data_IF_434654951253
#
_entry.id   IF_434654951253
#
_cell.length_a   1.000
_cell.length_b   1.000
_cell.length_c   1.000
_cell.angle_alpha   90.00
_cell.angle_beta   90.00
_cell.angle_gamma   90.00
#
_symmetry.space_group_name_H-M   'P 1'
#
loop_
_entity.id
_entity.type
_entity.pdbx_description
1 polymer ?
#
# COMPACT_ATOMS: atom_id res chain seq x y z
N UNK A 1 32.16 48.67 -17.95
CA UNK A 1 31.60 48.60 -17.06
C UNK A 1 30.57 47.57 -17.34
N UNK A 2 30.54 46.17 -17.13
CA UNK A 2 29.81 45.05 -17.33
C UNK A 2 29.40 44.60 -15.61
N UNK A 3 27.70 44.78 -16.09
CA UNK A 3 27.00 44.06 -14.81
C UNK A 3 27.00 42.73 -14.35
N UNK A 4 27.22 42.22 -13.46
CA UNK A 4 26.98 41.03 -13.60
C UNK A 4 25.56 40.50 -14.03
N UNK A 5 25.93 39.09 -14.56
CA UNK A 5 24.68 38.65 -14.76
C UNK A 5 24.04 37.61 -13.63
N UNK A 6 22.84 37.80 -13.29
CA UNK A 6 21.78 37.68 -12.42
C UNK A 6 21.76 36.00 -12.67
N UNK A 7 22.32 35.20 -11.97
CA UNK A 7 22.17 33.65 -11.83
C UNK A 7 21.23 33.27 -11.64
N UNK A 8 20.20 32.87 -12.81
CA UNK A 8 18.65 32.17 -12.54
C UNK A 8 18.75 30.82 -11.30
N UNK A 9 17.91 30.90 -10.41
CA UNK A 9 17.93 30.07 -9.71
C UNK A 9 18.03 28.60 -10.06
N UNK A 10 18.51 28.00 -9.77
CA UNK A 10 19.18 26.17 -10.61
C UNK A 10 17.87 25.68 -10.12
N UNK A 11 17.11 25.32 -11.44
CA UNK A 11 15.74 24.55 -11.35
C UNK A 11 15.92 23.35 -10.51
N UNK A 12 15.20 22.88 -9.41
CA UNK A 12 15.49 21.72 -8.81
C UNK A 12 14.89 20.52 -9.48
N UNK A 13 15.82 19.51 -9.81
CA UNK A 13 16.18 18.62 -10.43
C UNK A 13 15.02 17.84 -10.63
N UNK A 14 14.02 17.34 -11.22
CA UNK A 14 13.15 16.48 -10.97
C UNK A 14 13.11 15.00 -10.51
N UNK A 15 12.86 14.81 -9.48
CA UNK A 15 13.06 13.44 -8.59
C UNK A 15 12.41 11.91 -9.99
N UNK A 16 13.65 11.21 -9.79
CA UNK A 16 13.58 10.15 -10.86
C UNK A 16 13.48 8.72 -10.07
N UNK A 17 12.79 7.96 -10.94
CA UNK A 17 12.60 6.75 -10.34
C UNK A 17 13.96 5.77 -10.87
N UNK A 18 14.28 4.34 -10.35
CA UNK A 18 15.02 3.87 -10.25
C UNK A 18 15.42 3.18 -11.58
N UNK A 19 14.51 3.42 -12.54
CA UNK A 19 14.70 3.09 -14.11
C UNK A 19 15.25 4.09 -14.78
N UNK A 20 15.22 5.48 -14.06
CA UNK A 20 15.90 6.33 -14.99
C UNK A 20 14.93 7.53 -15.42
N UNK A 21 13.50 7.12 -15.22
CA UNK A 21 12.45 7.54 -16.18
C UNK A 21 12.40 8.64 -14.76
N UNK A 22 10.84 10.09 -14.91
CA UNK A 22 11.03 10.33 -14.01
C UNK A 22 9.64 10.29 -12.61
N UNK A 23 9.93 10.68 -11.56
CA UNK A 23 8.53 10.34 -10.89
C UNK A 23 7.40 11.34 -10.95
N UNK A 24 5.90 11.31 -11.23
CA UNK A 24 5.10 12.36 -11.19
C UNK A 24 4.22 11.90 -9.73
N UNK A 25 4.04 13.37 -9.22
CA UNK A 25 2.95 13.49 -8.31
C UNK A 25 1.60 13.76 -8.71
N UNK A 26 0.75 12.66 -8.26
CA UNK A 26 -0.55 12.70 -8.60
C UNK A 26 -1.89 12.10 -7.57
N UNK A 27 -2.40 12.47 -7.85
CA UNK A 27 -3.83 11.88 -6.50
C UNK A 27 -3.86 10.20 -6.82
N UNK A 28 -4.34 9.98 -5.57
CA UNK A 28 -4.77 8.22 -5.92
C UNK A 28 -5.75 8.38 -6.40
N UNK A 29 -6.99 8.98 -6.55
CA UNK A 29 -8.09 8.73 -7.66
C UNK A 29 -7.60 8.40 -9.26
N UNK A 30 -6.96 9.43 -9.22
CA UNK A 30 -5.98 9.52 -11.21
C UNK A 30 -5.39 8.20 -10.78
N UNK A 31 -4.80 7.99 -9.78
CA UNK A 31 -3.58 6.58 -9.69
C UNK A 31 -4.93 5.10 -10.03
N UNK A 32 -5.88 5.26 -9.13
CA UNK A 32 -6.85 4.08 -9.13
C UNK A 32 -7.59 3.76 -10.34
N UNK A 33 -7.86 4.94 -10.81
CA UNK A 33 -8.34 5.16 -12.62
C UNK A 33 -7.40 4.29 -13.77
N UNK A 34 -5.98 5.11 -13.86
CA UNK A 34 -4.80 4.31 -14.53
C UNK A 34 -4.77 3.64 -13.99
N UNK A 35 -4.74 2.56 -13.05
CA UNK A 35 -4.90 1.41 -12.54
C UNK A 35 -5.50 0.13 -13.04
N UNK A 36 -6.84 0.67 -13.24
CA UNK A 36 -8.13 0.02 -13.77
C UNK A 36 -8.13 -0.07 -15.96
N UNK A 37 -7.43 1.18 -16.13
CA UNK A 37 -7.91 1.44 -17.59
C UNK A 37 -6.73 0.53 -18.17
N UNK A 38 -5.64 0.45 -17.58
CA UNK A 38 -4.40 -0.34 -17.69
C UNK A 38 -4.61 -1.82 -17.97
N UNK A 39 -5.70 -2.23 -17.24
CA UNK A 39 -6.01 -3.69 -17.58
C UNK A 39 -7.28 -4.16 -18.08
N UNK A 40 -8.38 -3.14 -17.96
CA UNK A 40 -9.70 -3.47 -18.55
C UNK A 40 -10.27 -2.55 -19.26
N UNK A 41 -10.98 -3.05 -20.49
CA UNK A 41 -11.30 -1.94 -21.44
C UNK A 41 -12.62 -1.51 -20.77
N UNK A 42 -13.24 -1.82 -20.22
CA UNK A 42 -14.61 -1.40 -19.17
C UNK A 42 -14.57 -1.28 -17.96
N UNK A 43 -14.83 0.41 -18.11
CA UNK A 43 -15.01 1.37 -15.90
C UNK A 43 -15.94 -0.26 -15.54
N UNK A 44 -15.43 -0.04 -14.33
CA UNK A 44 -16.39 -0.63 -13.62
C UNK A 44 -17.56 0.28 -13.12
N UNK A 45 -18.74 -0.43 -12.33
CA UNK A 45 -19.83 0.28 -12.04
C UNK A 45 -19.68 1.16 -11.19
N UNK A 46 -20.13 2.66 -10.84
CA UNK A 46 -19.99 3.21 -9.56
C UNK A 46 -19.32 2.87 -8.49
N UNK A 47 -20.20 2.15 -7.99
CA UNK A 47 -20.18 1.62 -6.82
C UNK A 47 -18.52 0.32 -6.16
N UNK A 48 -18.58 0.12 -7.47
CA UNK A 48 -17.26 -1.01 -7.55
C UNK A 48 -16.01 0.07 -7.49
N UNK A 49 -16.04 1.38 -7.89
CA UNK A 49 -15.30 1.95 -8.39
C UNK A 49 -15.09 3.11 -6.83
N UNK A 50 -16.05 3.07 -6.23
CA UNK A 50 -16.13 4.23 -5.02
C UNK A 50 -15.31 3.05 -4.41
N UNK A 51 -15.68 1.73 -3.94
CA UNK A 51 -14.99 0.49 -3.08
C UNK A 51 -13.28 0.80 -3.68
N UNK A 52 -12.87 0.16 -4.37
CA UNK A 52 -11.75 1.24 -4.90
C UNK A 52 -10.79 2.49 -4.31
N UNK A 53 -11.59 3.78 -4.46
CA UNK A 53 -11.42 4.70 -3.34
C UNK A 53 -11.31 4.78 -1.89
N UNK A 54 -11.86 3.62 -2.03
CA UNK A 54 -12.28 3.51 -0.35
C UNK A 54 -10.91 2.68 0.04
N UNK A 55 -10.31 1.29 -0.45
CA UNK A 55 -9.50 0.77 -0.93
C UNK A 55 -8.47 0.97 -1.93
N UNK A 56 -7.67 1.84 -2.24
CA UNK A 56 -6.86 1.68 -3.47
C UNK A 56 -5.96 0.15 -3.17
N UNK A 57 -5.87 0.03 -4.56
CA UNK A 57 -4.84 -1.46 -4.74
C UNK A 57 -3.86 -0.65 -5.33
N UNK A 58 -3.32 0.37 -4.44
CA UNK A 58 -1.94 1.22 -4.50
C UNK A 58 -1.04 0.44 -3.38
N UNK A 59 0.05 0.16 -3.67
CA UNK A 59 0.91 -0.56 -2.63
C UNK A 59 2.63 0.43 -2.67
N UNK A 60 2.66 1.11 -1.57
CA UNK A 60 4.00 1.47 -1.37
C UNK A 60 5.30 0.89 -1.68
N UNK A 61 6.42 0.96 -3.16
CA UNK A 61 7.79 -0.24 -2.51
C UNK A 61 8.27 -0.18 -2.17
N UNK A 62 8.05 0.89 -1.19
CA UNK A 62 9.10 1.68 0.39
C UNK A 62 9.13 0.55 1.27
N UNK A 63 7.73 0.89 1.56
CA UNK A 63 7.17 0.37 2.73
C UNK A 63 6.28 -1.05 2.66
N UNK A 64 6.03 -1.38 1.45
CA UNK A 64 4.82 -1.76 1.35
C UNK A 64 3.47 -1.99 1.76
N UNK A 65 2.98 -0.56 2.29
CA UNK A 65 1.90 -0.90 2.70
C UNK A 65 1.14 -0.14 2.00
N UNK A 66 -0.10 -0.12 1.69
CA UNK A 66 -1.29 0.35 0.97
C UNK A 66 -1.18 2.09 1.44
N UNK A 67 -1.16 2.53 0.19
CA UNK A 67 -0.59 3.82 -0.03
C UNK A 67 -2.47 4.56 0.42
N UNK A 68 -2.51 5.39 1.60
CA UNK A 68 -4.02 6.18 1.98
C UNK A 68 -3.49 7.77 1.93
N UNK A 69 -2.68 7.77 1.41
CA UNK A 69 -2.25 9.13 1.55
C UNK A 69 -3.38 10.17 0.35
N UNK A 70 -3.20 11.34 0.40
CA UNK A 70 -4.29 12.19 -1.18
C UNK A 70 -3.14 12.08 -2.05
N UNK A 71 -2.14 11.73 -2.11
CA UNK A 71 -0.73 11.73 -3.83
C UNK A 71 -0.02 10.38 -2.93
N UNK A 72 0.09 10.18 -4.23
CA UNK A 72 1.55 9.25 -4.77
C UNK A 72 2.16 9.30 -5.70
N UNK A 73 3.40 9.36 -5.72
CA UNK A 73 4.57 9.30 -6.86
C UNK A 73 4.35 8.06 -7.49
N UNK A 74 4.37 8.30 -8.42
CA UNK A 74 4.40 6.92 -9.93
C UNK A 74 5.56 7.47 -10.89
N UNK A 75 5.81 6.25 -11.10
CA UNK A 75 7.04 6.19 -12.30
C UNK A 75 6.02 6.32 -13.76
N UNK A 76 6.95 7.68 -14.43
CA UNK A 76 6.15 8.01 -15.66
C UNK A 76 6.09 6.45 -17.24
N UNK A 77 7.04 5.87 -16.74
CA UNK A 77 6.98 4.83 -17.32
C UNK A 77 6.36 3.40 -16.99
N UNK A 78 4.82 3.83 -16.25
CA UNK A 78 4.35 2.88 -15.27
C UNK A 78 4.44 1.58 -15.37
N UNK A 79 3.70 0.44 -15.69
CA UNK A 79 3.92 -0.28 -15.65
C UNK A 79 4.28 -1.27 -17.02
N UNK A 80 5.27 -0.45 -17.66
CA UNK A 80 5.63 -0.77 -19.36
C UNK A 80 6.85 -1.54 -19.26
N UNK A 81 7.37 -1.52 -18.19
CA UNK A 81 8.61 -1.93 -17.67
C UNK A 81 8.83 -3.20 -17.18
N UNK A 82 9.93 -4.29 -17.16
CA UNK A 82 10.13 -5.44 -16.23
C UNK A 82 10.52 -5.01 -15.15
N UNK A 83 11.05 -3.48 -14.88
CA UNK A 83 11.87 -3.51 -13.29
C UNK A 83 10.55 -3.42 -12.39
N UNK A 84 9.69 -2.89 -12.72
CA UNK A 84 8.56 -2.60 -11.59
C UNK A 84 6.95 -2.72 -12.96
N UNK A 85 6.93 -4.00 -12.17
CA UNK A 85 5.25 -4.59 -12.78
C UNK A 85 4.22 -4.10 -12.43
N UNK A 86 4.37 -3.09 -11.30
CA UNK A 86 3.16 -2.51 -10.39
C UNK A 86 3.85 -1.12 -10.60
N UNK A 87 3.96 -0.33 -11.81
CA UNK A 87 4.13 1.38 -11.35
C UNK A 87 5.51 2.04 -11.19
N UNK A 88 5.74 1.57 -9.89
CA UNK A 88 6.55 2.09 -9.02
C UNK A 88 5.51 3.02 -8.27
N UNK A 89 4.82 2.76 -7.47
CA UNK A 89 4.43 3.75 -6.24
C UNK A 89 4.76 3.99 -5.44
N UNK A 90 4.92 5.21 -4.75
CA UNK A 90 5.79 5.98 -3.82
C UNK A 90 4.70 6.68 -2.88
N UNK A 91 4.66 5.96 -2.00
CA UNK A 91 3.78 6.97 -0.44
C UNK A 91 4.68 8.43 -0.29
N UNK A 92 3.84 9.87 0.09
CA UNK A 92 4.42 11.22 0.01
C UNK A 92 5.29 10.66 1.66
N UNK A 93 5.21 9.62 1.91
CA UNK A 93 5.88 9.75 3.48
C UNK A 93 7.67 9.01 3.18
N UNK A 94 7.60 8.40 2.53
CA UNK A 94 8.77 7.56 1.88
C UNK A 94 9.70 7.65 0.74
N UNK A 95 8.59 9.04 0.10
CA UNK A 95 9.47 9.78 -0.73
C UNK A 95 10.06 11.35 0.04
N UNK A 96 9.03 11.59 0.93
CA UNK A 96 9.68 12.54 1.96
C UNK A 96 11.00 12.58 2.57
N UNK A 97 10.87 11.53 3.23
CA UNK A 97 12.17 10.72 3.91
C UNK A 97 13.73 10.69 2.93
N UNK A 98 13.23 9.51 1.34
CA UNK A 98 14.29 9.37 0.94
C UNK A 98 14.69 10.48 -0.31
N UNK A 99 14.22 11.02 -0.49
CA UNK A 99 13.93 12.89 -1.73
C UNK A 99 14.84 13.72 -0.64
N UNK A 100 14.42 13.81 0.13
CA UNK A 100 15.00 15.32 1.11
C UNK A 100 15.79 14.57 2.65
N UNK A 101 15.86 13.22 3.12
CA UNK A 101 16.66 13.26 4.00
C UNK A 101 16.33 12.94 5.42
N UNK A 102 14.74 13.30 5.02
CA UNK A 102 13.60 13.44 6.21
C UNK A 102 14.12 12.26 7.13
N UNK A 103 15.13 11.20 7.66
CA UNK A 103 15.29 10.63 8.57
C UNK A 103 14.34 10.53 9.72
N UNK A 104 12.89 9.94 10.09
CA UNK A 104 12.51 10.06 11.82
C UNK A 104 13.61 9.49 12.57
N UNK A 105 14.46 10.21 13.30
CA UNK A 105 15.36 10.10 14.36
C UNK A 105 14.16 9.67 15.19
N UNK A 106 14.25 8.33 15.28
CA UNK A 106 13.86 7.28 16.22
C UNK A 106 13.85 7.71 17.52
N UNK A 107 12.40 7.68 18.39
CA UNK A 107 11.80 8.69 19.41
C UNK A 107 12.29 7.23 20.00
N UNK A 108 13.53 6.67 20.85
CA UNK A 108 14.15 5.78 21.26
C UNK A 108 13.38 6.24 22.96
N UNK A 109 11.92 5.61 22.53
CA UNK A 109 11.54 5.56 23.90
C UNK A 109 11.80 4.06 24.40
N UNK A 110 13.18 3.95 24.76
CA UNK A 110 13.02 3.11 26.13
C UNK A 110 12.12 2.54 26.60
N UNK A 111 11.37 1.52 26.23
CA UNK A 111 10.89 0.65 26.80
C UNK A 111 11.44 -0.37 27.89
N UNK A 112 11.86 -0.08 28.89
CA UNK A 112 12.75 -0.39 30.08
C UNK A 112 11.66 -1.97 30.47
N UNK A 113 12.75 -3.10 29.70
CA UNK A 113 12.27 -4.17 30.38
C UNK A 113 13.19 -4.51 31.42
N UNK A 114 12.48 -4.38 32.44
CA UNK A 114 12.73 -5.01 33.98
C UNK A 114 12.42 -6.35 34.06
N UNK A 115 13.01 -7.27 33.40
CA UNK A 115 14.03 -8.33 34.37
C UNK A 115 12.52 -8.93 35.00
N UNK A 116 12.38 -10.41 35.15
CA UNK A 116 12.08 -11.28 35.56
C UNK A 116 10.67 -11.76 36.76
N UNK A 117 10.20 -13.19 36.85
CA UNK A 117 10.59 -14.31 36.93
C UNK A 117 9.81 -15.54 36.04
N UNK A 118 10.30 -16.49 35.86
CA UNK A 118 9.74 -17.86 35.24
C UNK A 118 8.84 -18.27 36.66
N UNK A 119 7.77 -18.52 36.73
CA UNK A 119 6.79 -19.84 37.57
C UNK A 119 6.10 -20.56 36.66
N UNK A 120 5.98 -21.94 36.94
CA UNK A 120 5.66 -22.88 36.37
C UNK A 120 3.68 -23.20 36.68
N UNK A 121 2.74 -23.87 35.72
CA UNK A 121 1.89 -24.63 36.36
C UNK A 121 0.39 -24.29 35.69
N UNK A 122 -0.61 -24.57 35.48
CA UNK A 122 -1.11 -25.89 35.46
C UNK A 122 -1.96 -25.87 34.37
N UNK A 123 -2.17 -27.20 33.53
CA UNK A 123 -3.41 -27.81 32.93
C UNK A 123 -4.78 -27.66 33.44
N UNK A 124 -5.57 -27.34 33.25
CA UNK A 124 -7.36 -27.49 33.28
C UNK A 124 -8.07 -26.62 32.79
N UNK A 125 -8.92 -26.88 31.34
CA UNK A 125 -9.69 -26.57 30.53
C UNK A 125 -9.45 -27.42 29.30
N UNK A 126 -9.66 -28.47 29.08
CA UNK A 126 -9.50 -29.59 27.92
C UNK A 126 -11.64 -30.17 28.20
N UNK A 127 -12.46 -29.54 28.93
CA UNK A 127 -13.60 -29.97 29.19
C UNK A 127 -14.90 -29.00 28.95
N UNK A 128 -14.75 -28.45 27.32
CA UNK A 128 -15.45 -27.54 27.03
C UNK A 128 -16.28 -27.95 25.53
N UNK A 129 -15.97 -28.93 24.55
CA UNK A 129 -15.97 -29.56 23.52
C UNK A 129 -17.06 -30.37 23.12
N UNK A 130 -17.83 -31.09 24.07
CA UNK A 130 -18.84 -32.22 23.63
C UNK A 130 -20.02 -31.56 23.79
N UNK A 131 -21.14 -31.63 23.22
CA UNK A 131 -22.88 -31.15 23.63
C UNK A 131 -22.82 -30.16 23.61
N UNK A 132 -23.77 -29.24 22.59
CA UNK A 132 -25.03 -30.17 21.68
C UNK A 132 -25.09 -29.13 20.71
N UNK A 133 -25.47 -29.39 19.35
CA UNK A 133 -26.70 -30.18 18.40
C UNK A 133 -27.05 -29.36 17.85
N UNK A 134 -27.76 -30.21 16.43
CA UNK A 134 -27.68 -30.10 15.14
C UNK A 134 -28.91 -29.01 14.63
N UNK A 135 -28.99 -29.20 13.52
CA UNK A 135 -30.24 -28.33 12.13
C UNK A 135 -30.12 -26.93 12.01
N UNK A 136 -30.25 -26.77 10.84
CA UNK A 136 -30.59 -27.52 9.64
C UNK A 136 -30.73 -27.15 8.62
N UNK A 137 -30.65 -27.46 7.23
CA UNK A 137 -31.41 -26.92 5.34
C UNK A 137 -31.24 -25.65 5.06
N UNK A 138 -30.50 -25.83 3.63
CA UNK A 138 -31.20 -25.63 2.31
C UNK A 138 -30.94 -23.98 2.08
N UNK A 139 -30.18 -23.34 1.25
CA UNK A 139 -29.94 -22.17 0.14
C UNK A 139 -29.39 -22.88 -0.89
N UNK A 140 -29.74 -22.91 -1.99
CA UNK A 140 -29.14 -23.11 -3.50
C UNK A 140 -28.94 -21.72 -4.39
N UNK A 141 -27.80 -21.30 -4.00
CA UNK A 141 -27.95 -20.04 -5.13
C UNK A 141 -26.81 -19.78 -6.30
N UNK A 142 -26.77 -20.44 -7.52
CA UNK A 142 -26.04 -20.63 -8.26
C UNK A 142 -25.14 -19.38 -8.60
N UNK A 143 -24.18 -19.65 -8.26
CA UNK A 143 -22.86 -19.13 -8.39
C UNK A 143 -22.45 -18.98 -9.70
N UNK A 144 -22.28 -18.24 -10.34
CA UNK A 144 -21.41 -17.57 -11.69
C UNK A 144 -20.12 -17.57 -11.40
N UNK A 145 -19.13 -18.13 -11.92
CA UNK A 145 -18.15 -17.97 -11.54
C UNK A 145 -17.15 -16.68 -11.79
N UNK A 146 -17.15 -15.99 -11.53
CA UNK A 146 -15.87 -15.02 -11.45
C UNK A 146 -14.63 -15.17 -10.48
N UNK A 147 -13.94 -16.45 -10.67
CA UNK A 147 -12.33 -17.01 -10.47
C UNK A 147 -11.41 -15.91 -11.01
N UNK A 148 -11.50 -15.20 -10.14
CA UNK A 148 -10.11 -14.75 -9.67
C UNK A 148 -9.59 -13.99 -8.34
N UNK A 149 -8.62 -14.81 -7.84
CA UNK A 149 -7.94 -15.31 -6.73
C UNK A 149 -7.12 -13.74 -6.73
N UNK A 150 -7.58 -12.92 -5.76
CA UNK A 150 -6.68 -12.12 -4.43
C UNK A 150 -7.18 -12.37 -3.40
N UNK A 151 -6.35 -13.38 -2.67
CA UNK A 151 -6.64 -13.55 -1.13
C UNK A 151 -5.81 -12.16 -0.52
N UNK A 152 -5.81 -10.87 -0.14
CA UNK A 152 -5.07 -10.64 0.59
C UNK A 152 -5.36 -11.28 2.09
N UNK A 153 -4.62 -12.17 2.43
CA UNK A 153 -4.98 -13.00 4.41
C UNK A 153 -4.49 -11.49 5.37
N UNK A 154 -5.75 -11.51 5.45
CA UNK A 154 -5.83 -11.09 7.11
C UNK A 154 -5.10 -11.64 8.49
N UNK A 155 -4.26 -11.54 8.68
CA UNK A 155 -3.78 -12.79 9.64
C UNK A 155 -2.27 -12.00 10.51
N UNK A 156 -2.95 -12.01 11.29
CA UNK A 156 -1.42 -10.99 12.10
C UNK A 156 -0.93 -12.68 13.04
N UNK A 157 0.43 -12.25 13.40
CA UNK A 157 1.16 -12.35 14.37
C UNK A 157 2.78 -12.06 14.06
#
# INVERSE_FOLDING_TARGET
SGAPATAAPAARAAPRCICGARLSRGCIRERVLAYICEGVQVLPPVAQLEALYQNPPIVCDLCSCPVRTRAVWTCENGRRTVLHAAAYDVCERCFAEHAFGRSRELADTSSDRSDETDEEFDATVQAALEEEGASGEAGARSEQGWGWVWSWGAGWL
#
